data_IF_550860417843
#
_entry.id   IF_550860417843
#
_cell.length_a   1.000
_cell.length_b   1.000
_cell.length_c   1.000
_cell.angle_alpha   90.00
_cell.angle_beta   90.00
_cell.angle_gamma   90.00
#
_symmetry.space_group_name_H-M   'P 1'
#
loop_
_entity.id
_entity.type
_entity.pdbx_description
1 polymer ?
#
# COMPACT_ATOMS: atom_id res chain seq x y z
N UNK A 1 12.52 -26.61 -2.99
CA UNK A 1 11.95 -26.20 -2.24
C UNK A 1 11.14 -24.93 -1.84
N UNK A 2 9.82 -25.39 -2.31
CA UNK A 2 8.82 -24.32 -2.63
C UNK A 2 7.43 -24.44 -1.91
N UNK A 3 7.28 -24.63 -0.69
CA UNK A 3 6.27 -24.93 0.29
C UNK A 3 6.20 -24.44 1.28
N UNK A 4 5.92 -22.85 1.67
CA UNK A 4 5.80 -22.35 2.70
C UNK A 4 4.85 -20.68 2.86
N UNK A 5 4.79 -20.47 1.87
CA UNK A 5 4.15 -18.95 1.73
C UNK A 5 2.70 -19.25 1.34
N UNK A 6 2.01 -20.23 0.97
CA UNK A 6 0.42 -20.34 1.15
C UNK A 6 0.35 -20.09 2.27
N UNK A 7 1.30 -21.05 3.26
CA UNK A 7 0.69 -20.90 4.71
C UNK A 7 0.86 -19.74 5.65
N UNK A 8 1.27 -18.49 4.85
CA UNK A 8 1.75 -17.23 5.54
C UNK A 8 0.67 -16.57 4.88
N UNK A 9 0.39 -16.18 3.83
CA UNK A 9 -0.97 -15.70 3.31
C UNK A 9 -2.23 -15.88 4.07
N UNK A 10 -2.74 -17.25 3.94
CA UNK A 10 -3.73 -18.18 4.55
C UNK A 10 -3.94 -17.82 6.25
N UNK A 11 -2.49 -17.29 6.86
CA UNK A 11 -2.65 -17.33 7.90
C UNK A 11 -3.07 -15.90 8.35
N UNK A 12 -2.89 -14.96 7.97
CA UNK A 12 -2.51 -13.27 7.10
C UNK A 12 -4.12 -12.96 7.06
N UNK A 13 -4.50 -13.53 6.59
CA UNK A 13 -5.90 -13.69 5.97
C UNK A 13 -7.18 -14.13 7.20
N UNK A 14 -6.56 -15.11 7.58
CA UNK A 14 -7.47 -15.41 8.82
C UNK A 14 -7.16 -14.38 9.85
N UNK A 15 -5.77 -13.42 9.99
CA UNK A 15 -6.01 -13.12 10.95
C UNK A 15 -6.69 -11.53 11.07
N UNK A 16 -6.58 -11.05 9.51
CA UNK A 16 -7.09 -10.00 9.19
C UNK A 16 -8.95 -10.49 9.37
N UNK A 17 -9.66 -11.47 9.02
CA UNK A 17 -11.01 -11.53 9.27
C UNK A 17 -11.47 -11.50 10.84
N UNK A 18 -10.51 -11.87 11.89
CA UNK A 18 -10.51 -12.30 12.84
C UNK A 18 -10.42 -10.92 13.00
N UNK A 19 -9.82 -9.89 13.04
CA UNK A 19 -9.98 -8.05 13.32
C UNK A 19 -11.08 -7.80 13.01
N UNK A 20 -11.55 -8.11 11.79
CA UNK A 20 -12.94 -7.48 11.37
C UNK A 20 -13.83 -7.85 11.37
N UNK A 21 -13.81 -8.82 12.40
CA UNK A 21 -14.76 -9.63 13.16
C UNK A 21 -15.74 -9.04 14.39
N UNK A 22 -17.08 -8.58 14.00
CA UNK A 22 -17.73 -7.53 14.80
C UNK A 22 -17.82 -6.31 14.05
N UNK A 23 -17.59 -5.55 13.58
CA UNK A 23 -17.31 -4.17 12.50
C UNK A 23 -17.40 -4.28 11.23
N UNK A 24 -17.42 -5.25 10.86
CA UNK A 24 -17.21 -5.50 9.41
C UNK A 24 -18.42 -6.58 8.65
N UNK A 25 -19.51 -7.06 7.77
CA UNK A 25 -19.99 -7.85 7.25
C UNK A 25 -18.79 -9.29 6.42
N UNK A 26 -19.06 -10.14 6.69
CA UNK A 26 -17.98 -11.32 6.06
C UNK A 26 -18.03 -10.71 4.52
N UNK A 27 -19.30 -10.63 3.58
CA UNK A 27 -19.14 -10.31 2.35
C UNK A 27 -18.65 -8.62 2.35
N UNK A 28 -18.22 -8.09 3.31
CA UNK A 28 -17.17 -7.07 2.73
C UNK A 28 -15.73 -7.07 3.15
N UNK A 29 -15.30 -8.49 3.86
CA UNK A 29 -13.65 -8.98 3.91
C UNK A 29 -13.27 -8.70 2.61
N UNK A 30 -13.38 -9.37 1.80
CA UNK A 30 -12.96 -9.45 0.35
C UNK A 30 -12.86 -7.73 -0.03
N UNK A 31 -13.57 -7.25 0.13
CA UNK A 31 -13.33 -5.56 -0.21
C UNK A 31 -11.62 -4.80 0.51
N UNK A 32 -12.18 -5.15 1.83
CA UNK A 32 -11.51 -4.69 2.71
C UNK A 32 -9.93 -5.29 2.31
N UNK A 33 -9.79 -6.93 2.30
CA UNK A 33 -8.47 -7.76 2.06
C UNK A 33 -7.61 -7.41 0.36
N UNK A 34 -8.42 -7.37 -0.34
CA UNK A 34 -7.88 -7.06 -1.90
C UNK A 34 -7.58 -5.70 -2.12
N UNK A 35 -7.67 -4.69 -1.71
CA UNK A 35 -6.91 -3.58 -2.16
C UNK A 35 -5.65 -3.65 -1.40
N UNK A 36 -5.62 -3.94 0.67
CA UNK A 36 -4.31 -4.06 0.72
C UNK A 36 -3.08 -5.29 0.28
N UNK A 37 -3.70 -6.19 -0.25
CA UNK A 37 -3.18 -7.08 -1.32
C UNK A 37 -2.33 -6.60 -2.14
N UNK A 38 -3.34 -5.70 -2.98
CA UNK A 38 -2.60 -5.09 -4.30
C UNK A 38 -1.44 -4.00 -3.75
N UNK A 39 -1.85 -3.27 -2.58
CA UNK A 39 -0.90 -2.51 -2.11
C UNK A 39 0.42 -3.26 -1.75
N UNK A 40 -0.03 -3.96 -0.98
CA UNK A 40 1.43 -4.59 -0.66
C UNK A 40 2.33 -5.39 -1.56
N UNK A 41 1.49 -5.49 -2.55
CA UNK A 41 2.51 -6.21 -4.19
C UNK A 41 2.65 -4.58 -5.04
N UNK A 42 2.08 -4.29 -4.73
CA UNK A 42 2.78 -2.77 -5.70
C UNK A 42 3.85 -2.21 -5.19
N UNK A 43 3.54 -2.38 -3.42
CA UNK A 43 4.59 -1.81 -2.68
C UNK A 43 6.89 -2.13 -2.44
N UNK A 44 6.15 -3.95 -2.67
CA UNK A 44 7.34 -5.02 -2.66
C UNK A 44 7.58 -4.37 -4.44
N UNK A 45 7.13 -4.36 -5.61
CA UNK A 45 7.76 -4.38 -6.84
C UNK A 45 8.59 -3.22 -6.89
N UNK A 46 8.18 -1.94 -6.15
CA UNK A 46 9.19 -0.55 -6.42
C UNK A 46 10.07 -0.56 -5.40
N UNK A 47 10.05 -1.71 -3.82
CA UNK A 47 11.27 -1.35 -2.81
C UNK A 47 11.99 -1.11 -4.26
N UNK A 48 12.68 -2.13 -4.63
CA UNK A 48 14.04 -1.86 -5.71
C UNK A 48 14.65 -0.69 -6.40
N UNK A 49 13.24 0.08 -6.61
CA UNK A 49 13.92 0.72 -7.48
C UNK A 49 13.66 2.25 -7.16
N UNK A 50 12.77 2.68 -5.60
CA UNK A 50 12.19 3.68 -5.07
C UNK A 50 13.57 4.38 -4.51
N UNK A 51 15.00 4.24 -3.94
CA UNK A 51 15.99 4.96 -4.13
C UNK A 51 15.97 5.47 -5.13
N UNK A 52 15.58 5.23 -6.42
CA UNK A 52 17.00 5.92 -7.91
C UNK A 52 15.51 6.98 -8.45
N UNK A 53 14.08 6.59 -8.09
CA UNK A 53 13.25 7.05 -8.18
C UNK A 53 13.02 8.54 -7.39
N UNK A 54 13.31 8.19 -5.98
CA UNK A 54 13.23 9.75 -5.39
C UNK A 54 15.02 10.41 -5.27
N UNK A 55 15.63 9.56 -5.58
CA UNK A 55 17.10 10.70 -6.11
C UNK A 55 17.22 11.28 -7.63
N UNK A 56 16.46 10.81 -8.30
CA UNK A 56 16.13 11.60 -9.09
C UNK A 56 14.93 13.06 -9.49
N UNK A 57 14.39 12.41 -8.43
CA UNK A 57 12.66 13.42 -8.19
C UNK A 57 13.95 14.46 -6.93
N UNK A 58 14.85 14.21 -6.43
CA UNK A 58 15.42 15.61 -5.16
C UNK A 58 17.02 15.82 -6.50
N UNK A 59 17.31 15.24 -7.44
CA UNK A 59 18.27 15.80 -7.68
C UNK A 59 17.68 17.05 -9.27
N UNK A 60 16.71 16.94 -9.35
CA UNK A 60 15.52 17.81 -10.26
C UNK A 60 15.66 19.02 -9.44
N UNK A 61 17.05 19.66 -9.52
CA UNK A 61 17.44 21.36 -8.73
C UNK A 61 16.47 21.97 -9.64
N UNK A 62 15.76 22.06 -10.85
CA UNK A 62 15.05 23.17 -11.78
C UNK A 62 13.82 22.67 -11.80
N UNK A 63 12.74 23.54 -11.95
CA UNK A 63 11.38 23.60 -11.97
C UNK A 63 10.23 22.39 -12.46
N UNK A 64 11.43 21.60 -13.22
CA UNK A 64 11.19 20.89 -14.24
C UNK A 64 10.65 19.41 -13.41
N UNK A 65 9.73 19.00 -12.68
CA UNK A 65 9.67 17.84 -12.23
C UNK A 65 9.54 15.93 -13.52
N UNK A 66 10.17 15.54 -13.18
CA UNK A 66 10.36 14.27 -14.09
C UNK A 66 9.13 13.96 -15.04
N UNK A 67 9.81 13.30 -16.08
CA UNK A 67 8.52 13.10 -16.70
C UNK A 67 7.99 11.40 -16.44
N UNK A 68 6.54 11.61 -16.71
CA UNK A 68 6.33 10.22 -16.32
C UNK A 68 6.72 8.75 -16.68
N UNK A 69 6.67 9.38 -18.56
CA UNK A 69 8.19 8.61 -19.00
C UNK A 69 8.97 8.22 -18.35
N UNK A 70 9.63 9.07 -18.07
CA UNK A 70 11.38 9.02 -17.10
C UNK A 70 10.70 8.42 -15.88
N UNK A 71 9.73 8.39 -15.07
CA UNK A 71 9.86 7.57 -14.26
C UNK A 71 9.06 6.42 -14.07
N UNK A 72 8.24 5.68 -15.22
CA UNK A 72 8.37 4.61 -15.31
C UNK A 72 9.50 4.07 -15.92
N UNK A 73 10.44 4.55 -16.45
CA UNK A 73 11.43 4.32 -17.10
C UNK A 73 12.73 3.90 -15.74
N UNK A 74 12.76 4.66 -14.74
CA UNK A 74 13.41 4.57 -13.49
C UNK A 74 13.22 3.05 -12.54
N UNK A 75 11.33 3.39 -12.54
CA UNK A 75 10.77 2.23 -11.75
C UNK A 75 11.09 1.04 -12.51
N UNK A 76 11.30 0.67 -13.66
CA UNK A 76 11.48 -0.63 -14.34
C UNK A 76 9.88 -1.15 -14.23
N UNK A 77 8.61 -0.68 -14.14
CA UNK A 77 7.65 -0.74 -14.26
C UNK A 77 6.80 0.14 -14.73
N UNK A 78 4.96 -0.09 -15.63
CA UNK A 78 4.26 0.66 -15.65
C UNK A 78 3.41 2.00 -14.85
N UNK A 79 4.28 1.80 -13.37
CA UNK A 79 3.87 2.83 -12.50
C UNK A 79 5.34 3.01 -11.92
N UNK A 80 4.81 3.53 -10.57
CA UNK A 80 5.85 4.53 -9.86
C UNK A 80 4.99 4.67 -8.74
N UNK A 81 6.27 5.38 -7.51
CA UNK A 81 5.74 6.18 -6.53
C UNK A 81 6.69 7.45 -6.18
N UNK A 82 6.25 8.27 -6.19
CA UNK A 82 7.60 9.39 -5.25
C UNK A 82 7.14 9.83 -4.05
N UNK A 83 5.70 8.82 -3.27
CA UNK A 83 6.13 9.20 -2.36
C UNK A 83 7.03 9.38 -1.37
N UNK A 84 7.31 10.61 -0.37
CA UNK A 84 8.33 10.30 0.50
C UNK A 84 8.15 9.85 1.62
N UNK A 85 6.51 8.86 2.18
CA UNK A 85 6.32 8.34 3.13
C UNK A 85 6.97 6.67 2.92
N UNK A 86 6.78 6.10 4.05
CA UNK A 86 7.24 4.05 3.42
C UNK A 86 5.72 4.16 4.16
N UNK A 87 5.34 3.02 3.65
CA UNK A 87 3.83 2.45 4.43
C UNK A 87 4.34 1.91 5.49
N UNK A 88 5.67 1.41 6.21
CA UNK A 88 5.89 1.85 7.44
C UNK A 88 5.71 2.00 8.67
N UNK A 89 5.85 3.50 8.13
CA UNK A 89 5.56 4.35 9.13
C UNK A 89 4.42 4.31 9.87
N UNK A 90 2.97 4.11 9.23
CA UNK A 90 2.23 3.77 9.43
C UNK A 90 2.45 2.83 11.24
N UNK A 91 3.19 1.93 11.31
CA UNK A 91 3.16 1.07 12.34
C UNK A 91 3.83 1.86 13.43
N UNK A 92 4.83 3.34 13.36
CA UNK A 92 5.23 4.01 14.28
C UNK A 92 4.26 5.11 15.10
N UNK A 93 2.77 5.21 13.97
CA UNK A 93 2.05 6.55 14.15
C UNK A 93 0.59 6.24 13.83
N UNK A 94 -0.25 5.51 14.85
CA UNK A 94 -1.16 5.06 14.67
C UNK A 94 -2.27 6.03 14.59
N UNK A 95 -2.11 6.73 15.35
CA UNK A 95 -3.20 7.89 14.63
C UNK A 95 -2.96 8.66 13.75
N UNK A 96 -1.91 8.70 12.92
CA UNK A 96 -1.73 9.23 11.87
C UNK A 96 -1.72 8.14 10.91
N UNK A 97 -2.33 6.95 11.21
CA UNK A 97 -2.44 5.90 10.12
C UNK A 97 -2.92 6.67 8.73
N UNK A 98 -4.02 6.80 8.83
CA UNK A 98 -5.00 7.23 7.43
C UNK A 98 -4.36 8.39 6.83
N UNK A 99 -3.91 9.76 7.46
CA UNK A 99 -3.20 10.43 6.82
C UNK A 99 -1.56 9.82 6.10
N UNK A 100 -0.79 8.95 6.98
CA UNK A 100 0.04 8.47 6.19
C UNK A 100 0.11 7.46 4.44
N UNK A 101 -1.02 6.66 5.47
CA UNK A 101 -1.92 5.74 3.74
C UNK A 101 -2.12 6.99 2.55
N UNK A 102 -3.02 7.83 2.97
CA UNK A 102 -3.85 8.80 2.09
C UNK A 102 -1.82 9.39 1.11
N UNK A 103 -1.08 9.64 1.84
CA UNK A 103 -0.34 10.49 1.52
C UNK A 103 0.84 9.36 0.44
N UNK A 104 0.58 8.19 1.13
CA UNK A 104 1.25 7.12 0.45
C UNK A 104 0.69 6.64 -0.83
N UNK A 105 -1.03 6.62 -1.24
CA UNK A 105 -1.85 6.16 -2.15
C UNK A 105 -1.88 7.60 -3.45
N UNK A 106 -1.73 8.26 -2.98
CA UNK A 106 -1.11 9.96 -3.75
C UNK A 106 0.42 9.91 -4.38
N UNK A 107 1.13 9.29 -4.05
CA UNK A 107 2.46 9.08 -4.90
C UNK A 107 2.09 7.97 -6.03
N UNK A 108 1.64 7.39 -6.00
CA UNK A 108 1.41 6.47 -6.77
C UNK A 108 1.38 7.29 -8.07
N UNK A 109 1.13 7.22 -9.52
CA UNK A 109 1.12 7.22 -10.63
C UNK A 109 -0.40 7.11 -10.85
N UNK A 110 -0.53 7.65 -11.53
CA UNK A 110 -2.18 7.87 -12.19
C UNK A 110 -3.26 6.94 -12.39
N UNK A 111 -2.44 5.40 -13.10
CA UNK A 111 -2.95 4.11 -13.66
C UNK A 111 -3.17 3.23 -12.06
N UNK A 112 -2.26 3.48 -11.42
CA UNK A 112 -2.06 2.60 -10.06
C UNK A 112 -3.81 3.39 -9.00
N UNK A 113 -3.30 4.65 -8.87
CA UNK A 113 -4.54 5.94 -8.43
C UNK A 113 -5.87 5.33 -8.64
N UNK A 114 -5.98 5.03 -10.44
CA UNK A 114 -7.41 4.36 -11.19
C UNK A 114 -7.57 3.33 -10.39
N UNK A 115 -6.95 2.14 -9.84
CA UNK A 115 -6.88 0.80 -9.96
C UNK A 115 -7.49 1.22 -8.63
N UNK A 116 -6.68 1.97 -7.47
CA UNK A 116 -7.29 1.80 -6.15
C UNK A 116 -8.62 2.55 -5.73
N UNK A 117 -8.74 3.18 -6.63
CA UNK A 117 -10.06 4.05 -6.25
C UNK A 117 -11.30 2.90 -7.24
N UNK A 118 -11.03 2.27 -7.66
CA UNK A 118 -12.23 1.09 -8.10
C UNK A 118 -12.34 0.16 -7.34
N UNK A 119 -11.55 -0.02 -5.98
CA UNK A 119 -11.51 -0.90 -4.92
C UNK A 119 -12.49 0.17 -3.39
N UNK A 120 -12.42 1.31 -4.38
CA UNK A 120 -13.36 1.86 -3.02
C UNK A 120 -12.04 1.91 -1.75
N UNK A 121 -10.81 2.23 -2.23
CA UNK A 121 -9.97 1.56 -1.33
C UNK A 121 -9.90 2.82 0.08
N UNK A 122 -9.84 4.25 -0.36
CA UNK A 122 -10.59 5.75 0.55
C UNK A 122 -10.99 5.29 1.34
N UNK A 123 -12.66 4.76 1.08
CA UNK A 123 -13.84 5.06 1.87
C UNK A 123 -12.94 3.61 2.67
N UNK A 124 -12.85 2.44 2.39
CA UNK A 124 -12.16 1.28 3.47
C UNK A 124 -11.33 2.02 4.56
N UNK A 125 -10.55 2.31 4.16
CA UNK A 125 -9.60 3.23 5.14
C UNK A 125 -10.06 4.61 5.89
N UNK A 126 -10.87 5.17 5.75
CA UNK A 126 -11.61 5.83 6.60
C UNK A 126 -12.48 4.94 7.48
N UNK A 127 -13.41 4.05 7.00
CA UNK A 127 -14.01 3.18 7.77
C UNK A 127 -13.42 2.11 8.96
N UNK A 128 -12.05 1.75 8.58
CA UNK A 128 -11.08 1.20 9.64
C UNK A 128 -10.71 1.99 10.14
N UNK A 129 -10.07 3.15 10.30
CA UNK A 129 -9.96 4.65 10.77
C UNK A 129 -11.24 4.63 12.13
N UNK A 130 -12.12 4.68 11.76
CA UNK A 130 -13.27 4.76 12.42
C UNK A 130 -13.22 3.96 13.83
N UNK A 131 -12.99 2.50 13.23
CA UNK A 131 -13.11 1.96 14.02
C UNK A 131 -11.58 1.65 14.76
N UNK A 132 -10.67 1.90 14.60
CA UNK A 132 -9.23 2.12 15.04
C UNK A 132 -8.64 0.99 14.84
N UNK A 133 -8.88 0.10 13.72
CA UNK A 133 -8.63 -0.84 13.14
C UNK A 133 -7.62 -0.68 11.97
N UNK A 134 -7.56 0.28 11.09
CA UNK A 134 -6.60 0.79 10.16
C UNK A 134 -5.06 -0.10 10.51
N UNK A 135 -4.39 0.92 11.38
CA UNK A 135 -3.34 0.31 12.13
C UNK A 135 -2.80 -0.80 12.33
N UNK A 136 -3.75 -2.57 12.64
CA UNK A 136 -3.54 -3.14 13.42
C UNK A 136 -3.94 -3.96 11.52
N UNK A 137 -4.65 -3.67 10.99
CA UNK A 137 -5.13 -4.28 9.14
C UNK A 137 -3.59 -4.08 8.67
N UNK A 138 -3.46 -3.00 8.42
CA UNK A 138 -2.48 -2.43 7.97
C UNK A 138 -0.76 -3.32 8.22
N UNK A 139 -0.55 -3.21 10.06
CA UNK A 139 0.11 -3.93 10.29
C UNK A 139 0.70 -5.67 9.94
N UNK A 140 -0.47 -6.06 9.79
CA UNK A 140 -0.75 -7.47 9.21
C UNK A 140 -0.25 -7.58 7.63
N UNK A 141 -0.44 -6.83 7.21
CA UNK A 141 -0.35 -6.78 5.49
C UNK A 141 1.67 -6.15 5.43
N UNK A 142 1.67 -5.54 6.18
CA UNK A 142 3.29 -5.63 6.12
C UNK A 142 4.02 -6.88 6.57
N UNK A 143 3.59 -7.23 7.62
CA UNK A 143 4.21 -8.52 8.23
C UNK A 143 4.25 -9.41 7.13
N UNK A 144 3.30 -9.42 5.65
CA UNK A 144 3.75 -10.39 4.52
C UNK A 144 4.76 -10.18 3.87
N UNK A 145 5.58 -11.34 4.04
CA UNK A 145 6.50 -11.95 2.41
C UNK A 145 5.96 -12.07 1.90
N UNK A 146 5.26 -11.27 0.39
CA UNK A 146 4.81 -12.00 -0.84
C UNK A 146 5.73 -12.25 -1.48
N UNK A 147 7.20 -12.85 -1.26
CA UNK A 147 8.26 -13.42 -2.06
C UNK A 147 7.84 -13.64 -3.73
#
# INVERSE_FOLDING_TARGET
MMTDDSRSLAGILWSVTDLLRGDFKRSEYGKVILPFIVLRRLDWALEPTREQVLDAISESVSDEFPSDEALRRLSGHPFYNISQVHLHQVLTNPERAACVLHEYLHGFSANVQSILNRFAFKETIERLDGVGLLHMVTGRFLSLDLG
#
